data_IF_342721166487
#
_entry.id   IF_342721166487
#
_cell.length_a   1.000
_cell.length_b   1.000
_cell.length_c   1.000
_cell.angle_alpha   90.00
_cell.angle_beta   90.00
_cell.angle_gamma   90.00
#
_symmetry.space_group_name_H-M   'P 1'
#
loop_
_entity.id
_entity.type
_entity.pdbx_description
1 polymer ?
#
# COMPACT_ATOMS: atom_id res chain seq x y z
N UNK A 1 -5.93 -17.86 -15.42
CA UNK A 1 -4.56 -16.76 -15.48
C UNK A 1 -3.67 -17.84 -14.42
N UNK A 2 -2.41 -17.77 -15.19
CA UNK A 2 -1.28 -18.69 -14.03
C UNK A 2 -0.93 -18.21 -13.02
N UNK A 3 -0.89 -17.09 -12.57
CA UNK A 3 -0.02 -16.11 -11.28
C UNK A 3 -1.20 -15.27 -10.96
N UNK A 4 -0.64 -15.22 -9.90
CA UNK A 4 -1.81 -14.73 -8.68
C UNK A 4 -1.94 -12.96 -8.95
N UNK A 5 -2.72 -13.01 -8.28
CA UNK A 5 -3.29 -11.14 -7.61
C UNK A 5 -2.64 -11.10 -6.24
N UNK A 6 -1.90 -9.83 -5.49
CA UNK A 6 -1.10 -10.38 -4.52
C UNK A 6 -1.94 -8.67 -4.20
N UNK A 7 -2.36 -8.86 -3.12
CA UNK A 7 -2.81 -7.24 -1.59
C UNK A 7 -1.88 -7.11 -0.53
N UNK A 8 -1.08 -6.24 -0.97
CA UNK A 8 -0.40 -5.76 0.43
C UNK A 8 -0.58 -4.83 1.36
N UNK A 9 -0.77 -5.40 2.71
CA UNK A 9 -1.19 -3.91 3.19
C UNK A 9 0.11 -3.93 3.91
N UNK A 10 0.06 -2.48 4.28
CA UNK A 10 1.17 -1.70 4.85
C UNK A 10 0.49 -0.91 6.76
N UNK A 11 0.75 -1.69 7.50
CA UNK A 11 0.05 -0.65 8.57
C UNK A 11 0.84 0.49 8.53
N UNK A 12 -0.28 1.92 9.26
CA UNK A 12 0.39 3.14 9.11
C UNK A 12 1.43 3.40 9.87
N UNK A 13 2.32 4.44 9.85
CA UNK A 13 3.56 4.65 10.39
C UNK A 13 3.09 5.96 11.04
N UNK A 14 2.33 5.80 12.03
CA UNK A 14 2.36 7.11 12.82
C UNK A 14 3.06 6.44 14.25
N UNK A 15 3.77 6.91 14.29
CA UNK A 15 4.29 6.20 15.78
C UNK A 15 3.64 6.46 17.40
N UNK A 16 2.85 5.37 17.04
CA UNK A 16 1.90 5.15 17.75
C UNK A 16 1.03 3.77 17.71
N UNK A 17 1.54 2.59 18.63
CA UNK A 17 1.20 1.64 19.27
C UNK A 17 -0.42 2.56 19.74
N UNK A 18 -1.48 1.72 19.47
CA UNK A 18 -3.03 2.39 18.81
C UNK A 18 -3.24 3.44 19.06
N UNK A 19 -3.40 4.05 18.04
CA UNK A 19 -4.12 5.66 18.08
C UNK A 19 -5.13 5.80 19.03
N UNK A 20 -5.30 6.58 19.85
CA UNK A 20 -6.21 6.99 20.42
C UNK A 20 -7.63 5.89 20.88
N UNK A 21 -8.82 6.41 20.83
CA UNK A 21 -10.02 6.09 20.56
C UNK A 21 -10.06 4.83 19.52
N UNK A 22 -9.59 4.87 18.39
CA UNK A 22 -9.81 4.32 17.43
C UNK A 22 -9.07 2.85 17.10
N UNK A 23 -9.48 1.42 18.03
CA UNK A 23 -8.75 0.76 17.96
C UNK A 23 -8.60 -0.41 16.71
N UNK A 24 -8.99 -0.19 15.63
CA UNK A 24 -8.80 -0.96 14.26
C UNK A 24 -8.45 0.22 13.01
N UNK A 25 -7.55 -0.78 12.63
CA UNK A 25 -6.80 -0.02 10.67
C UNK A 25 -8.03 -0.42 9.92
N UNK A 26 -8.47 0.31 9.26
CA UNK A 26 -9.62 0.54 8.19
C UNK A 26 -9.55 -0.14 6.89
N UNK A 27 -7.97 0.31 6.54
CA UNK A 27 -7.76 -0.72 5.37
C UNK A 27 -7.54 -2.11 5.43
N UNK A 28 -6.92 -2.55 6.86
CA UNK A 28 -6.91 -4.15 7.54
C UNK A 28 -8.14 -4.86 7.02
N UNK A 29 -9.06 -3.83 7.83
CA UNK A 29 -10.27 -5.08 7.68
C UNK A 29 -10.77 -4.68 6.36
N UNK A 30 -10.63 -4.05 5.44
CA UNK A 30 -11.15 -4.06 4.06
C UNK A 30 -10.40 -5.04 3.52
N UNK A 31 -9.08 -5.07 3.77
CA UNK A 31 -8.37 -5.95 3.26
C UNK A 31 -8.85 -7.66 3.59
N UNK A 32 -9.09 -7.73 4.70
CA UNK A 32 -9.96 -9.05 5.33
C UNK A 32 -11.05 -9.48 4.79
N UNK A 33 -11.71 -8.15 4.54
CA UNK A 33 -13.41 -8.52 3.73
C UNK A 33 -13.10 -8.81 2.57
N UNK A 34 -12.04 -8.03 1.39
CA UNK A 34 -11.65 -8.61 0.84
C UNK A 34 -11.09 -9.98 0.55
N UNK A 35 -10.50 -10.45 1.22
CA UNK A 35 -10.27 -11.91 1.08
C UNK A 35 -11.23 -12.78 1.24
N UNK A 36 -12.34 -12.67 2.22
CA UNK A 36 -13.46 -13.52 2.76
C UNK A 36 -14.42 -13.13 0.79
N UNK A 37 -14.55 -11.96 0.66
CA UNK A 37 -15.69 -11.97 -0.62
C UNK A 37 -14.84 -12.67 -2.27
N UNK A 38 -13.70 -12.62 -1.60
CA UNK A 38 -12.93 -13.23 -2.96
C UNK A 38 -12.98 -12.15 -4.29
N UNK A 39 -12.41 -12.86 -5.30
CA UNK A 39 -12.84 -12.07 -6.58
C UNK A 39 -13.39 -12.74 -7.32
N UNK A 40 -13.60 -12.33 -9.03
CA UNK A 40 -13.26 -13.16 -10.11
C UNK A 40 -13.35 -14.75 -9.64
N UNK A 41 -13.54 -16.09 -9.54
CA UNK A 41 -13.23 -17.44 -9.51
C UNK A 41 -12.16 -17.11 -10.45
N UNK A 42 -11.82 -16.98 -11.44
CA UNK A 42 -10.58 -17.00 -12.05
C UNK A 42 -9.03 -16.63 -11.65
N UNK A 43 -9.53 -15.71 -10.42
CA UNK A 43 -8.30 -15.05 -9.74
C UNK A 43 -8.34 -15.11 -8.43
N UNK A 44 -6.92 -15.76 -8.60
CA UNK A 44 -6.36 -16.43 -7.13
C UNK A 44 -5.47 -15.03 -6.50
N UNK A 45 -6.16 -15.20 -5.47
CA UNK A 45 -6.25 -13.48 -4.45
C UNK A 45 -4.95 -14.03 -2.98
N UNK A 46 -3.84 -13.58 -3.22
CA UNK A 46 -3.13 -13.59 -2.14
C UNK A 46 -2.90 -12.52 -0.94
N UNK A 47 -3.68 -12.42 0.26
CA UNK A 47 -3.18 -11.01 0.81
C UNK A 47 -1.98 -11.53 1.76
N UNK A 48 -1.15 -10.33 2.09
CA UNK A 48 -0.41 -10.24 3.14
C UNK A 48 -0.46 -8.89 4.05
N UNK A 49 0.11 -8.91 5.24
CA UNK A 49 0.22 -7.78 6.62
C UNK A 49 1.52 -7.98 6.68
N UNK A 50 2.17 -6.79 6.18
CA UNK A 50 3.50 -6.12 6.19
C UNK A 50 3.90 -5.46 7.55
N UNK A 51 5.03 -5.96 7.94
CA UNK A 51 5.75 -4.93 9.28
C UNK A 51 6.06 -3.39 8.53
N UNK A 52 5.37 -2.78 9.73
CA UNK A 52 5.77 -1.40 9.86
C UNK A 52 7.51 -0.61 10.11
N UNK A 53 8.35 -2.06 9.18
CA UNK A 53 9.86 -2.05 8.85
C UNK A 53 10.61 -1.65 8.04
N UNK A 54 11.25 -0.80 7.90
CA UNK A 54 11.87 -0.60 6.69
C UNK A 54 13.11 -1.38 6.27
N UNK A 55 13.37 -2.31 6.75
CA UNK A 55 14.59 -3.50 6.43
C UNK A 55 13.80 -4.74 6.36
N UNK A 56 12.23 -4.71 7.53
CA UNK A 56 11.65 -6.44 6.95
C UNK A 56 11.05 -5.66 5.91
N UNK A 57 10.76 -4.90 5.46
CA UNK A 57 9.86 -4.58 4.07
C UNK A 57 10.75 -4.79 2.63
N UNK A 58 11.94 -4.64 2.94
CA UNK A 58 13.25 -4.60 2.33
C UNK A 58 13.38 -6.04 2.07
N UNK A 59 12.95 -6.87 2.83
CA UNK A 59 13.62 -8.18 2.65
C UNK A 59 12.06 -9.11 2.50
N UNK A 60 11.21 -8.67 2.88
CA UNK A 60 10.07 -9.82 2.80
C UNK A 60 8.87 -9.22 0.88
N UNK A 61 8.97 -8.02 0.78
CA UNK A 61 8.53 -8.11 -0.63
C UNK A 61 9.27 -8.74 -1.55
N UNK A 62 10.37 -8.61 -1.59
CA UNK A 62 11.47 -9.80 -3.08
C UNK A 62 10.94 -10.90 -2.75
N UNK A 63 10.79 -11.50 -1.62
CA UNK A 63 10.72 -13.08 -1.01
C UNK A 63 9.34 -13.49 -1.86
N UNK A 64 8.17 -12.74 -1.41
CA UNK A 64 6.95 -12.86 -2.00
C UNK A 64 6.64 -12.41 -3.59
N UNK A 65 7.31 -11.62 -4.12
CA UNK A 65 7.16 -11.70 -5.57
C UNK A 65 8.34 -12.80 -5.88
N UNK A 66 9.15 -13.30 -5.42
CA UNK A 66 10.35 -14.16 -5.85
C UNK A 66 9.50 -16.04 -5.74
N UNK A 67 8.32 -15.80 -4.42
CA UNK A 67 7.17 -16.96 -4.56
C UNK A 67 6.30 -17.01 -5.40
N UNK A 68 5.35 -16.07 -5.16
CA UNK A 68 4.25 -15.69 -6.12
C UNK A 68 4.46 -15.32 -7.57
N UNK A 69 5.52 -14.81 -7.90
CA UNK A 69 5.27 -14.22 -9.06
C UNK A 69 4.16 -13.46 -9.65
N UNK A 70 3.48 -12.67 -8.82
CA UNK A 70 2.34 -11.76 -9.17
C UNK A 70 2.20 -11.16 -10.49
N UNK A 71 0.95 -11.22 -10.92
CA UNK A 71 0.48 -10.68 -12.02
C UNK A 71 0.17 -9.12 -11.93
N UNK A 72 -0.22 -8.95 -10.39
CA UNK A 72 -0.46 -7.56 -10.25
C UNK A 72 -0.28 -7.41 -8.42
N UNK A 73 0.11 -6.57 -8.39
CA UNK A 73 -0.02 -6.09 -6.71
C UNK A 73 -0.57 -4.62 -6.70
N UNK A 74 -1.19 -4.95 -5.28
CA UNK A 74 -1.62 -3.42 -4.56
C UNK A 74 -1.72 -3.70 -3.49
N UNK A 75 -0.78 -2.11 -3.46
CA UNK A 75 -0.38 -1.86 -1.86
C UNK A 75 -1.87 -0.75 -0.90
N UNK A 76 -1.75 -1.34 0.04
CA UNK A 76 -2.78 -0.73 0.95
C UNK A 76 -2.53 -0.28 2.12
N UNK A 77 -2.71 1.09 2.28
CA UNK A 77 -2.43 1.76 3.47
C UNK A 77 -3.35 2.93 4.00
N UNK A 78 -3.46 3.36 5.64
CA UNK A 78 -4.29 4.62 6.03
C UNK A 78 -3.42 5.48 6.31
N UNK A 79 -4.13 6.53 5.97
CA UNK A 79 -3.35 7.74 6.89
C UNK A 79 -4.59 8.08 7.36
N UNK A 80 -3.81 8.89 8.69
CA UNK A 80 -4.58 9.25 9.70
C UNK A 80 -5.59 10.46 9.08
N UNK A 81 -5.34 11.14 8.04
CA UNK A 81 -5.65 12.52 7.45
C UNK A 81 -7.11 12.35 6.25
N UNK A 82 -6.73 10.38 6.09
CA UNK A 82 -7.78 10.47 4.59
C UNK A 82 -8.95 10.32 5.06
N UNK A 83 -10.02 11.26 3.84
CA UNK A 83 -11.36 11.46 4.46
C UNK A 83 -12.00 10.63 3.11
N UNK A 84 -11.15 10.21 1.77
CA UNK A 84 -11.48 9.87 0.82
C UNK A 84 -11.00 8.40 0.48
N UNK A 85 -10.88 7.57 0.14
CA UNK A 85 -9.83 6.60 -1.30
C UNK A 85 -9.07 7.15 -1.88
N UNK A 86 -7.98 7.40 -2.09
CA UNK A 86 -6.92 7.87 -2.31
C UNK A 86 -6.43 6.82 -3.83
N UNK A 87 -6.40 7.10 -4.86
CA UNK A 87 -5.51 6.08 -5.70
C UNK A 87 -4.27 6.84 -6.05
N UNK A 88 -2.97 6.80 -5.55
CA UNK A 88 -1.74 6.81 -5.87
C UNK A 88 -1.06 6.69 -7.09
N UNK A 89 -1.33 7.43 -7.97
CA UNK A 89 -0.17 7.55 -9.19
C UNK A 89 1.30 7.61 -9.18
N UNK A 90 2.28 7.32 -7.93
CA UNK A 90 3.42 7.11 -7.70
C UNK A 90 4.34 7.17 -6.82
N UNK A 91 4.83 6.46 -6.36
CA UNK A 91 5.97 6.12 -5.55
C UNK A 91 6.63 6.86 -5.01
N UNK A 92 7.26 8.01 -3.85
CA UNK A 92 8.47 8.47 -3.56
C UNK A 92 9.37 7.56 -2.99
N UNK A 93 10.51 7.78 -3.82
CA UNK A 93 11.66 7.27 -3.00
C UNK A 93 12.39 8.03 -2.02
N UNK A 94 12.62 8.73 -1.79
CA UNK A 94 13.04 10.24 -0.99
C UNK A 94 11.99 10.89 0.23
N UNK A 95 12.97 11.32 1.31
CA UNK A 95 11.99 12.19 1.90
C UNK A 95 11.34 11.47 3.25
N UNK A 96 11.94 10.08 3.82
CA UNK A 96 11.67 9.06 4.77
C UNK A 96 12.52 9.67 6.12
N UNK A 97 12.26 10.70 6.60
CA UNK A 97 12.50 10.71 8.23
C UNK A 97 11.91 10.26 9.28
N UNK A 98 10.77 9.36 9.16
CA UNK A 98 10.57 9.12 10.49
C UNK A 98 11.04 8.01 10.77
N UNK A 99 10.77 7.41 12.13
CA UNK A 99 11.31 6.07 12.76
C UNK A 99 10.25 5.47 12.59
N UNK A 100 10.61 3.93 11.97
CA UNK A 100 9.80 3.20 12.00
C UNK A 100 9.20 2.37 13.19
N UNK A 101 8.54 1.14 13.61
CA UNK A 101 8.15 0.41 14.62
C UNK A 101 9.03 -0.13 15.28
N UNK A 102 10.73 -0.36 14.90
CA UNK A 102 11.60 -0.40 15.16
C UNK A 102 12.69 0.15 15.43
N UNK A 103 12.01 1.93 15.65
CA UNK A 103 12.83 2.80 16.26
C UNK A 103 13.90 2.97 14.88
N UNK A 104 13.93 3.16 14.04
CA UNK A 104 14.65 2.93 12.87
C UNK A 104 14.55 3.69 11.79
N UNK A 105 15.43 4.47 11.53
CA UNK A 105 15.32 5.40 10.07
C UNK A 105 16.47 5.04 9.17
N UNK A 106 15.97 5.45 8.01
CA UNK A 106 17.37 5.50 7.31
C UNK A 106 17.87 6.80 6.86
N UNK A 107 19.38 6.58 6.91
CA UNK A 107 20.14 7.88 7.61
C UNK A 107 20.31 8.78 5.91
N UNK A 108 20.22 7.80 4.92
CA UNK A 108 19.66 8.11 3.24
C UNK A 108 18.56 9.03 3.16
N UNK A 109 17.40 9.13 3.98
CA UNK A 109 16.48 9.34 3.92
C UNK A 109 15.49 8.82 2.58
N UNK A 110 15.96 8.06 2.17
CA UNK A 110 15.40 6.95 0.58
C UNK A 110 14.90 5.64 1.39
N UNK A 111 14.21 5.39 0.58
CA UNK A 111 13.54 3.52 0.47
C UNK A 111 14.27 2.80 0.39
N UNK A 112 14.92 2.94 -0.79
CA UNK A 112 15.98 2.25 -1.61
C UNK A 112 16.90 3.04 -2.00
N UNK A 113 18.34 2.67 -1.76
CA UNK A 113 19.62 3.85 -1.75
C UNK A 113 20.01 3.39 -3.49
N UNK A 114 19.79 4.17 -4.51
CA UNK A 114 20.33 4.43 -5.47
C UNK A 114 19.11 3.51 -6.43
N UNK A 115 17.95 3.74 -5.80
CA UNK A 115 17.00 3.53 -7.15
C UNK A 115 16.32 5.30 -7.20
N UNK A 116 15.37 4.92 -8.22
CA UNK A 116 14.78 6.26 -8.91
C UNK A 116 14.17 7.18 -7.82
N UNK A 117 14.09 8.42 -7.98
CA UNK A 117 13.63 9.23 -7.24
C UNK A 117 11.99 8.80 -7.33
N UNK A 118 11.02 8.72 -7.97
CA UNK A 118 9.77 8.71 -8.16
C UNK A 118 9.70 7.02 -9.02
N UNK A 119 8.42 6.00 -8.70
CA UNK A 119 8.17 4.74 -9.49
C UNK A 119 6.69 5.50 -9.77
N UNK A 120 6.25 5.65 -11.02
CA UNK A 120 4.71 5.62 -11.63
C UNK A 120 4.52 4.42 -11.70
N UNK A 121 2.95 4.42 -11.53
CA UNK A 121 1.97 3.35 -11.31
C UNK A 121 1.75 2.97 -13.12
N UNK A 122 1.99 1.25 -13.15
CA UNK A 122 1.25 0.84 -14.51
C UNK A 122 0.05 1.24 -14.35
N UNK A 123 -0.65 1.31 -13.54
CA UNK A 123 -2.47 1.03 -13.70
C UNK A 123 -2.60 3.13 -14.03
N UNK A 124 -3.39 2.87 -15.01
CA UNK A 124 -4.05 4.38 -15.09
C UNK A 124 -4.77 4.58 -14.28
N UNK A 125 -4.28 5.31 -12.95
CA UNK A 125 -5.07 5.83 -12.17
C UNK A 125 -6.35 6.83 -12.21
N UNK A 126 -5.99 7.29 -13.57
CA UNK A 126 -6.60 8.01 -13.84
C UNK A 126 -8.32 7.83 -14.56
N UNK A 127 -8.17 6.66 -15.56
CA UNK A 127 -9.10 5.86 -15.93
C UNK A 127 -9.67 4.87 -14.44
N UNK A 128 -9.36 4.33 -13.71
CA UNK A 128 -9.59 3.62 -12.52
C UNK A 128 -10.67 4.46 -11.93
N UNK A 129 -9.92 5.93 -11.35
CA UNK A 129 -11.32 6.71 -10.58
C UNK A 129 -12.44 7.15 -11.52
N UNK A 130 -12.27 7.76 -12.92
CA UNK A 130 -13.47 7.73 -13.22
C UNK A 130 -14.42 6.68 -13.28
N UNK A 131 -13.92 5.61 -13.33
CA UNK A 131 -14.65 4.27 -13.48
C UNK A 131 -15.26 4.04 -12.41
N UNK A 132 -14.64 3.98 -11.32
CA UNK A 132 -15.19 3.79 -9.78
C UNK A 132 -16.29 5.39 -9.54
N UNK A 133 -16.30 5.99 -10.15
CA UNK A 133 -17.09 7.24 -9.74
C UNK A 133 -18.31 7.24 -10.63
N UNK A 134 -18.22 6.52 -11.66
CA UNK A 134 -19.19 6.71 -12.72
C UNK A 134 -20.31 5.31 -11.77
N UNK A 135 -19.55 4.47 -11.24
CA UNK A 135 -20.46 3.50 -10.32
C UNK A 135 -21.22 4.31 -9.37
N UNK A 136 -21.67 5.37 -9.02
CA UNK A 136 -22.50 6.11 -7.69
C UNK A 136 -22.21 5.46 -6.29
N UNK A 137 -21.48 4.75 -6.18
CA UNK A 137 -20.81 4.36 -5.10
C UNK A 137 -21.10 5.86 -3.93
N UNK A 138 -21.17 5.10 -2.94
CA UNK A 138 -21.18 6.00 -1.60
C UNK A 138 -19.94 6.20 -0.96
N UNK A 139 -19.09 6.14 -2.18
CA UNK A 139 -17.49 6.56 -1.92
C UNK A 139 -17.00 7.22 -2.68
N UNK A 140 -16.38 8.46 -2.06
CA UNK A 140 -15.38 9.37 -2.90
C UNK A 140 -14.20 8.69 -3.14
N UNK A 141 -13.81 8.82 -4.34
CA UNK A 141 -12.39 8.17 -5.23
C UNK A 141 -11.76 9.50 -5.07
N UNK A 142 -10.26 9.74 -5.25
CA UNK A 142 -9.16 10.87 -5.76
C UNK A 142 -8.20 10.53 -5.96
N UNK A 143 -7.34 11.16 -6.42
CA UNK A 143 -5.62 10.69 -7.59
C UNK A 143 -5.17 11.81 -6.63
N UNK A 144 -3.85 11.01 -6.51
CA UNK A 144 -2.37 11.75 -5.43
C UNK A 144 -1.22 11.19 -6.24
N UNK A 145 -0.45 12.49 -6.42
CA UNK A 145 0.96 11.90 -7.09
C UNK A 145 2.14 11.73 -6.02
N UNK A 146 1.24 11.91 -4.35
CA UNK A 146 2.50 11.64 -3.45
C UNK A 146 1.46 10.67 -2.33
N UNK A 147 2.17 9.57 -2.40
CA UNK A 147 1.54 8.43 -1.52
C UNK A 147 2.20 8.58 0.42
N UNK A 148 2.83 9.70 0.54
CA UNK A 148 3.56 9.88 1.94
C UNK A 148 4.85 9.50 1.53
N UNK A 149 5.45 9.56 3.09
CA UNK A 149 6.75 9.22 2.90
C UNK A 149 6.87 8.14 4.18
N UNK A 150 6.13 7.14 4.32
CA UNK A 150 6.36 6.36 5.77
C UNK A 150 6.08 5.28 5.27
N UNK A 151 5.59 4.82 3.93
CA UNK A 151 5.84 3.29 3.66
C UNK A 151 5.47 2.80 2.08
N UNK A 152 5.03 4.06 1.34
CA UNK A 152 4.84 3.45 0.20
C UNK A 152 5.67 3.31 -1.06
N UNK A 153 6.51 2.93 -1.63
CA UNK A 153 7.85 3.45 -2.72
C UNK A 153 8.98 2.26 -2.64
N UNK A 154 8.16 0.84 -2.96
CA UNK A 154 9.00 -0.01 -3.23
C UNK A 154 8.25 -0.62 -4.41
#
# INVERSE_FOLDING_TARGET
LENPIMVVFFPSVSGFEPFGEHAVNASWIAVQELEKLGLRDDVDLHVYEIPVEYQAVQRLIPALWKKHSPQLVVHVGVSGMATTVTLEKCGHNVGYKGLDNCRFCPGSQCCVEGGPECIDSIIDMDTVCKRVSALELDVTVTISKDAGRYGMGN
#
